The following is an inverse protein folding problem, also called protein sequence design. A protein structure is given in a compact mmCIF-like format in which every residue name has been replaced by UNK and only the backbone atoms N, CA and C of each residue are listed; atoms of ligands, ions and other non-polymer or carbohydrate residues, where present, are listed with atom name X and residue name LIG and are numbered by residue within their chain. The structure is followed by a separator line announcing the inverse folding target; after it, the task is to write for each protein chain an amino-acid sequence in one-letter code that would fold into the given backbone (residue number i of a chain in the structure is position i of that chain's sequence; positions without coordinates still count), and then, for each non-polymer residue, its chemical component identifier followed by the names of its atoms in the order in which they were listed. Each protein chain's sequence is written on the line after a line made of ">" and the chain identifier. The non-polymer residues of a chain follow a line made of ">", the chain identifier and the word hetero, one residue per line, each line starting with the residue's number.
data_IF_384526390164
#
_entry.id   IF_384526390164
#
_cell.length_a   1.000
_cell.length_b   1.000
_cell.length_c   1.000
_cell.angle_alpha   90.00
_cell.angle_beta   90.00
_cell.angle_gamma   90.00
#
_symmetry.space_group_name_H-M   'P 1'
#
loop_
_entity.id
_entity.type
_entity.pdbx_description
1 polymer ?
#
# COMPACT_ATOMS: atom_id res chain seq x y z
N UNK A 1 24.36 -27.99 2.84
CA UNK A 1 24.29 -26.72 2.61
C UNK A 1 25.70 -25.92 3.15
N UNK A 2 26.22 -25.42 2.25
CA UNK A 2 26.96 -23.73 3.17
C UNK A 2 26.22 -22.95 3.17
N UNK A 3 26.78 -22.80 4.94
CA UNK A 3 25.55 -21.76 6.06
C UNK A 3 25.08 -20.53 5.21
N UNK A 4 25.20 -20.30 4.18
CA UNK A 4 24.79 -18.87 3.87
C UNK A 4 23.93 -18.46 2.76
N UNK A 5 23.20 -20.11 2.47
CA UNK A 5 21.59 -20.20 1.63
C UNK A 5 20.87 -20.51 2.51
N UNK A 6 20.67 -19.43 2.76
CA UNK A 6 18.92 -19.65 3.76
C UNK A 6 17.77 -19.58 2.78
N UNK A 7 16.39 -20.38 3.10
CA UNK A 7 15.42 -19.88 2.10
C UNK A 7 15.57 -18.73 1.68
N UNK A 8 15.52 -17.96 2.39
CA UNK A 8 15.01 -16.36 2.01
C UNK A 8 16.18 -16.16 0.88
N UNK A 9 17.16 -16.05 1.01
CA UNK A 9 18.36 -15.89 0.15
C UNK A 9 18.21 -16.60 -1.30
N UNK A 10 17.87 -18.08 -1.43
CA UNK A 10 17.04 -18.49 -2.73
C UNK A 10 16.01 -18.34 -3.24
N UNK A 11 15.23 -17.58 -2.41
CA UNK A 11 13.88 -17.09 -3.29
C UNK A 11 14.07 -15.74 -3.20
N UNK A 12 15.04 -15.45 -2.91
CA UNK A 12 15.22 -13.43 -3.50
C UNK A 12 15.80 -13.95 -4.68
N UNK A 13 17.34 -14.64 -4.79
CA UNK A 13 17.95 -14.94 -6.13
C UNK A 13 17.05 -15.39 -7.45
N UNK A 14 16.16 -16.05 -6.86
CA UNK A 14 15.30 -16.74 -8.09
C UNK A 14 14.42 -15.40 -8.58
N UNK A 15 13.87 -14.55 -7.73
CA UNK A 15 13.11 -13.40 -7.77
C UNK A 15 14.01 -12.12 -9.06
N UNK A 16 15.51 -11.85 -8.40
CA UNK A 16 15.97 -11.30 -8.99
C UNK A 16 16.59 -12.10 -10.85
N UNK A 17 16.42 -13.23 -10.86
CA UNK A 17 16.33 -13.38 -12.48
C UNK A 17 14.87 -13.22 -12.98
N UNK A 18 14.04 -13.52 -12.45
CA UNK A 18 12.60 -13.46 -12.65
C UNK A 18 12.35 -11.96 -13.43
N UNK A 19 13.02 -10.76 -12.44
CA UNK A 19 13.50 -9.47 -12.51
C UNK A 19 14.20 -9.01 -14.03
N UNK A 20 14.90 -10.06 -14.74
CA UNK A 20 15.58 -10.03 -15.79
C UNK A 20 17.03 -10.17 -15.68
N UNK A 21 17.76 -10.17 -14.08
CA UNK A 21 19.04 -10.13 -14.15
C UNK A 21 19.26 -11.21 -14.54
N UNK A 22 20.83 -11.52 -15.14
CA UNK A 22 21.30 -12.46 -15.57
C UNK A 22 22.01 -13.74 -14.79
N UNK A 23 20.94 -14.82 -15.20
CA UNK A 23 21.54 -15.75 -14.14
C UNK A 23 22.93 -16.37 -13.84
N UNK A 24 24.16 -15.52 -14.78
CA UNK A 24 24.98 -15.89 -14.45
C UNK A 24 26.01 -14.88 -13.63
N UNK A 25 25.56 -13.53 -13.16
CA UNK A 25 26.05 -12.94 -12.35
C UNK A 25 25.55 -13.62 -11.36
N UNK A 26 24.29 -13.94 -11.32
CA UNK A 26 23.73 -14.74 -9.87
C UNK A 26 24.38 -15.63 -8.98
N UNK A 27 24.47 -16.74 -10.18
CA UNK A 27 25.30 -17.91 -9.74
C UNK A 27 26.60 -17.95 -8.86
N UNK A 28 27.37 -16.77 -9.71
CA UNK A 28 28.86 -16.51 -9.23
C UNK A 28 28.89 -16.07 -8.37
N UNK A 29 27.52 -14.86 -8.28
CA UNK A 29 27.56 -13.83 -6.76
C UNK A 29 27.58 -14.54 -5.74
N UNK A 30 26.61 -15.81 -5.81
CA UNK A 30 26.23 -16.69 -4.86
C UNK A 30 27.52 -18.13 -4.57
N UNK A 31 28.50 -17.90 -5.72
CA UNK A 31 29.36 -19.14 -5.63
C UNK A 31 28.94 -20.35 -5.42
N UNK A 32 27.71 -20.23 -6.34
CA UNK A 32 27.57 -21.87 -6.74
C UNK A 32 27.58 -21.95 -8.34
N UNK A 33 27.38 -23.34 -8.39
CA UNK A 33 27.38 -23.66 -9.95
C UNK A 33 25.69 -23.80 -10.12
N UNK A 34 25.86 -23.35 -11.21
CA UNK A 34 24.95 -23.36 -12.61
C UNK A 34 23.95 -24.32 -12.87
N UNK A 35 24.32 -25.97 -12.24
CA UNK A 35 23.17 -26.95 -11.89
C UNK A 35 22.36 -26.51 -10.57
N UNK A 36 23.07 -25.88 -9.68
CA UNK A 36 22.06 -25.63 -8.47
C UNK A 36 21.75 -24.84 -8.62
N UNK A 37 21.74 -23.33 -9.27
CA UNK A 37 20.99 -22.33 -9.69
C UNK A 37 19.66 -23.09 -10.34
N UNK A 38 19.63 -23.68 -11.29
CA UNK A 38 18.79 -24.51 -11.92
C UNK A 38 18.15 -25.53 -11.19
N UNK A 39 18.49 -26.14 -10.07
CA UNK A 39 17.61 -26.69 -9.23
C UNK A 39 16.46 -26.23 -8.21
N UNK A 40 17.13 -24.76 -8.22
CA UNK A 40 16.48 -23.74 -6.93
C UNK A 40 15.07 -23.06 -7.57
N UNK A 41 15.79 -23.10 -9.47
CA UNK A 41 14.29 -22.42 -10.22
C UNK A 41 13.40 -23.69 -9.84
N UNK A 42 13.51 -24.79 -10.23
CA UNK A 42 12.65 -26.09 -10.90
C UNK A 42 12.39 -26.04 -9.46
N UNK A 43 12.64 -25.97 -8.15
CA UNK A 43 12.14 -27.26 -7.16
C UNK A 43 11.31 -25.34 -6.39
N UNK A 44 11.66 -23.91 -6.52
CA UNK A 44 11.48 -23.10 -5.93
C UNK A 44 11.14 -21.49 -6.33
N UNK A 45 10.89 -22.28 -7.89
CA UNK A 45 10.71 -21.16 -8.85
C UNK A 45 8.95 -20.89 -8.46
N UNK A 46 8.17 -21.84 -8.18
CA UNK A 46 6.93 -21.22 -8.29
C UNK A 46 6.63 -20.53 -7.03
N UNK A 47 7.26 -20.47 -5.64
CA UNK A 47 6.73 -20.02 -4.31
C UNK A 47 7.81 -18.74 -4.21
N UNK A 48 8.37 -18.47 -5.86
CA UNK A 48 9.30 -17.28 -5.39
C UNK A 48 8.38 -16.25 -6.30
N UNK A 49 7.35 -16.90 -7.66
CA UNK A 49 6.73 -15.90 -8.50
C UNK A 49 5.50 -15.88 -7.57
N UNK A 50 5.20 -16.56 -6.55
CA UNK A 50 3.87 -16.46 -5.59
C UNK A 50 4.24 -15.37 -4.85
N UNK A 51 5.26 -15.35 -4.18
CA UNK A 51 5.63 -14.11 -3.60
C UNK A 51 5.85 -13.01 -4.16
N UNK A 52 6.09 -13.14 -5.45
CA UNK A 52 6.62 -12.06 -6.16
C UNK A 52 4.58 -11.09 -6.42
N UNK A 53 3.81 -11.95 -6.72
CA UNK A 53 2.65 -11.62 -7.02
C UNK A 53 1.66 -10.97 -6.06
N UNK A 54 2.08 -11.92 -5.01
CA UNK A 54 1.78 -11.26 -3.45
C UNK A 54 2.14 -9.74 -2.95
N UNK A 55 3.49 -10.21 -3.69
CA UNK A 55 3.99 -8.49 -3.08
C UNK A 55 3.21 -7.47 -3.69
N UNK A 56 3.09 -7.26 -5.08
CA UNK A 56 2.83 -6.38 -6.24
C UNK A 56 1.33 -6.50 -5.77
N UNK A 57 0.31 -6.98 -5.40
CA UNK A 57 -0.70 -7.30 -4.96
C UNK A 57 -0.88 -6.31 -3.49
N UNK A 58 -0.01 -6.80 -2.69
CA UNK A 58 0.03 -5.67 -1.34
C UNK A 58 0.28 -4.43 -1.62
N UNK A 59 1.23 -3.85 -2.48
CA UNK A 59 1.25 -2.42 -2.89
C UNK A 59 0.15 -2.18 -3.72
N UNK A 60 -0.39 -2.45 -4.18
CA UNK A 60 -1.59 -2.53 -5.24
C UNK A 60 -2.67 -2.00 -3.48
N UNK A 61 -2.93 -2.57 -3.09
CA UNK A 61 -3.61 -2.67 -1.57
C UNK A 61 -3.51 -1.46 -0.98
N UNK A 62 -2.11 -1.32 -0.22
CA UNK A 62 -1.62 0.01 -0.18
C UNK A 62 -1.96 0.95 -0.20
N UNK A 63 -1.93 0.99 -2.19
CA UNK A 63 -2.15 2.57 -2.75
C UNK A 63 -3.69 2.74 -2.67
N UNK A 64 -4.55 1.57 -2.91
CA UNK A 64 -5.92 1.62 -2.57
C UNK A 64 -6.24 2.63 -0.87
N UNK A 65 -5.54 1.81 -0.11
CA UNK A 65 -5.94 1.80 0.87
C UNK A 65 -5.38 3.38 1.79
N UNK A 66 -3.96 3.69 1.26
CA UNK A 66 -3.98 5.70 1.05
C UNK A 66 -5.02 6.25 0.40
N UNK A 67 -5.32 6.07 -0.73
CA UNK A 67 -6.28 7.15 -1.43
C UNK A 67 -7.28 6.87 -0.87
N UNK A 68 -8.39 5.64 -0.25
CA UNK A 68 -9.03 5.49 0.85
C UNK A 68 -9.45 6.62 1.89
N UNK A 69 -7.80 6.46 2.40
CA UNK A 69 -7.80 7.23 3.46
C UNK A 69 -8.12 9.16 3.21
N UNK A 70 -7.18 9.11 2.01
CA UNK A 70 -7.57 10.70 1.61
C UNK A 70 -8.79 11.10 1.85
N UNK A 71 -9.29 10.34 1.19
CA UNK A 71 -10.96 10.67 0.56
C UNK A 71 -11.75 10.69 1.93
N UNK A 72 -11.61 9.72 2.44
CA UNK A 72 -12.16 9.76 4.05
C UNK A 72 -12.23 11.14 4.93
N UNK A 73 -10.56 11.40 4.44
CA UNK A 73 -10.30 12.49 5.67
C UNK A 73 -11.01 14.11 4.63
N UNK A 74 -11.00 13.84 3.37
CA UNK A 74 -11.58 15.17 2.73
C UNK A 74 -13.04 14.95 2.88
N UNK A 75 -14.14 13.87 3.27
CA UNK A 75 -15.33 13.76 3.90
C UNK A 75 -15.35 14.35 5.13
N UNK A 76 -14.65 13.94 5.87
CA UNK A 76 -14.45 14.41 7.65
C UNK A 76 -14.19 15.63 7.51
N UNK A 77 -13.29 16.73 7.17
CA UNK A 77 -13.26 18.04 6.96
C UNK A 77 -14.32 18.63 6.34
N UNK A 78 -15.20 18.07 5.13
CA UNK A 78 -16.15 18.83 4.54
C UNK A 78 -17.10 18.68 5.51
N UNK A 79 -17.37 17.23 6.14
CA UNK A 79 -18.82 17.33 7.00
C UNK A 79 -18.17 18.61 8.29
N UNK A 80 -17.37 18.61 9.05
CA UNK A 80 -16.84 20.00 9.92
C UNK A 80 -17.24 20.63 9.32
N UNK A 81 -16.73 21.27 8.32
CA UNK A 81 -17.18 22.40 7.74
C UNK A 81 -18.78 22.71 8.04
N UNK A 82 -19.32 21.79 7.29
CA UNK A 82 -20.77 21.78 7.50
C UNK A 82 -21.30 21.92 8.59
N UNK A 83 -20.91 21.31 9.67
CA UNK A 83 -21.51 21.40 11.07
C UNK A 83 -21.64 22.62 11.55
N UNK A 84 -20.06 23.44 11.50
CA UNK A 84 -19.70 24.56 11.83
C UNK A 84 -20.55 25.48 11.19
N UNK A 85 -20.90 25.50 10.29
CA UNK A 85 -21.86 26.61 9.06
C UNK A 85 -23.53 26.47 9.44
N UNK A 86 -23.61 25.17 9.71
CA UNK A 86 -25.40 25.08 10.72
C UNK A 86 -25.15 25.90 12.03
N UNK A 87 -24.20 25.43 12.84
CA UNK A 87 -24.09 25.87 13.95
C UNK A 87 -24.06 27.35 13.95
N UNK A 88 -23.50 27.88 13.32
CA UNK A 88 -23.22 29.82 13.09
C UNK A 88 -24.57 29.99 12.30
N UNK A 89 -25.63 29.30 11.78
CA UNK A 89 -26.81 30.06 11.41
C UNK A 89 -27.54 30.12 12.56
N UNK A 90 -27.47 29.11 13.24
CA UNK A 90 -28.42 28.74 14.37
C UNK A 90 -28.47 29.99 15.50
N UNK A 91 -26.97 30.08 15.51
CA UNK A 91 -26.45 31.02 16.67
C UNK A 91 -27.27 32.63 16.61
N UNK A 92 -26.82 33.04 14.97
CA UNK A 92 -27.32 34.19 13.99
C UNK A 92 -28.73 34.39 14.16
N UNK A 93 -29.72 33.45 13.78
CA UNK A 93 -30.93 33.04 14.26
C UNK A 93 -31.34 32.77 16.18
N UNK A 94 -31.40 32.90 16.47
CA UNK A 94 -30.94 33.34 17.56
C UNK A 94 -30.72 34.85 18.77
N UNK A 95 -29.86 35.21 17.76
CA UNK A 95 -29.69 36.62 17.66
C UNK A 95 -30.55 37.29 17.51
N UNK A 96 -30.94 37.38 16.18
CA UNK A 96 -31.93 37.59 15.28
C UNK A 96 -32.99 37.75 16.31
N UNK A 97 -33.67 36.84 17.21
CA UNK A 97 -35.00 36.25 18.03
C UNK A 97 -34.93 37.39 18.94
N UNK A 98 -33.47 37.33 19.64
CA UNK A 98 -33.58 37.78 21.30
C UNK A 98 -33.20 39.68 20.39
N UNK A 99 -32.63 39.82 19.64
CA UNK A 99 -33.05 41.52 19.29
C UNK A 99 -34.11 42.41 18.83
N UNK A 100 -35.10 41.17 19.29
CA UNK A 100 -36.72 42.02 18.60
C UNK A 100 -37.11 42.78 17.33
N UNK A 101 -37.35 41.89 16.66
CA UNK A 101 -38.72 42.42 15.37
C UNK A 101 -38.48 41.16 14.33
N UNK A 102 -39.94 39.85 14.77
CA UNK A 102 -40.09 39.44 13.97
C UNK A 102 -41.46 40.40 13.57
N UNK A 103 -41.68 41.25 12.61
CA UNK A 103 -42.61 41.31 11.80
C UNK A 103 -42.44 40.55 10.47
N UNK A 104 -43.51 39.65 9.97
CA UNK A 104 -43.54 38.93 8.77
C UNK A 104 -44.46 39.76 8.34
N UNK A 105 -44.37 40.37 7.02
CA UNK A 105 -45.73 40.53 6.26
C UNK A 105 -46.46 39.44 5.79
#
# INVERSE_FOLDING_TARGET
>A
MKPNNTPARIIESIQEFYNGRDPEEIYNALEIDKNCFDSWIRDFGSIANELLELRDENDNLRTMFTNLSLVNQSLRNSLDSLTRTDSKIFELLLKKRGTGNLSFP
#
